data_IF_512334436471
#
_entry.id   IF_512334436471
#
_cell.length_a   1.000
_cell.length_b   1.000
_cell.length_c   1.000
_cell.angle_alpha   90.00
_cell.angle_beta   90.00
_cell.angle_gamma   90.00
#
_symmetry.space_group_name_H-M   'P 1'
#
loop_
_entity.id
_entity.type
_entity.pdbx_description
1 polymer ?
#
# COMPACT_ATOMS: atom_id res chain seq x y z
N UNK A 1 9.44 -11.55 4.37
CA UNK A 1 10.64 -10.30 4.24
C UNK A 1 10.89 -10.05 2.97
N UNK A 2 11.86 -11.56 2.42
CA UNK A 2 12.78 -11.41 1.39
C UNK A 2 12.05 -11.42 -0.15
N UNK A 3 10.90 -11.68 0.40
CA UNK A 3 10.07 -11.81 -1.50
C UNK A 3 9.14 -10.52 -1.48
N UNK A 4 8.87 -9.77 -0.07
CA UNK A 4 8.33 -8.45 -0.73
C UNK A 4 9.77 -7.03 -1.03
N UNK A 5 10.60 -7.72 -0.58
CA UNK A 5 11.73 -7.10 -0.72
C UNK A 5 12.30 -7.48 -2.36
N UNK A 6 12.02 -8.04 -3.45
CA UNK A 6 12.94 -8.95 -4.02
C UNK A 6 11.30 -8.01 -5.06
N UNK A 7 9.88 -8.20 -4.52
CA UNK A 7 8.68 -7.38 -4.90
C UNK A 7 9.16 -5.57 -5.46
N UNK A 8 9.77 -4.94 -4.36
CA UNK A 8 10.04 -3.72 -4.17
C UNK A 8 11.33 -3.40 -5.49
N UNK A 9 12.05 -3.99 -5.36
CA UNK A 9 13.23 -4.37 -6.58
C UNK A 9 13.28 -4.28 -7.63
N UNK A 10 12.01 -4.66 -8.21
CA UNK A 10 11.48 -5.18 -9.86
C UNK A 10 10.30 -3.99 -9.85
N UNK A 11 10.17 -3.44 -8.69
CA UNK A 11 9.04 -2.18 -9.24
C UNK A 11 10.04 -0.76 -9.11
N UNK A 12 9.63 -0.63 -10.66
CA UNK A 12 10.19 1.18 -11.14
C UNK A 12 9.54 2.08 -9.99
N UNK A 13 8.70 1.85 -9.01
CA UNK A 13 8.01 2.77 -8.34
C UNK A 13 8.60 2.67 -6.72
N UNK A 14 9.20 1.76 -6.48
CA UNK A 14 9.55 1.21 -5.16
C UNK A 14 11.12 0.97 -5.15
N UNK A 15 11.83 0.21 -6.52
CA UNK A 15 13.16 0.07 -6.26
C UNK A 15 14.63 1.29 -5.57
N UNK A 16 13.75 2.29 -5.40
CA UNK A 16 14.62 3.45 -5.14
C UNK A 16 14.28 3.81 -3.60
N UNK A 17 13.23 3.17 -2.76
CA UNK A 17 13.22 3.12 -1.60
C UNK A 17 14.71 3.16 -0.56
N UNK A 18 14.20 3.87 0.55
CA UNK A 18 15.32 3.76 1.25
C UNK A 18 15.19 2.72 1.95
N UNK A 19 16.19 1.56 2.98
CA UNK A 19 15.33 0.81 4.28
C UNK A 19 14.60 0.99 4.91
N UNK A 20 14.80 2.58 5.59
CA UNK A 20 13.93 3.82 6.68
C UNK A 20 12.06 3.56 5.79
N UNK A 21 12.01 4.18 4.28
CA UNK A 21 11.09 4.02 4.00
C UNK A 21 10.58 2.60 3.70
N UNK A 22 11.04 1.69 3.33
CA UNK A 22 10.70 0.48 3.46
C UNK A 22 10.15 0.01 4.70
N UNK A 23 10.53 0.12 5.54
CA UNK A 23 10.30 -0.03 6.90
C UNK A 23 9.41 0.50 7.54
N UNK A 24 8.85 1.31 7.51
CA UNK A 24 7.79 2.53 7.57
C UNK A 24 6.52 2.03 6.90
N UNK A 25 6.77 1.62 5.71
CA UNK A 25 5.37 1.52 4.41
C UNK A 25 4.73 -0.07 4.65
N UNK A 26 6.19 -0.89 5.25
CA UNK A 26 5.80 -2.42 4.90
C UNK A 26 5.73 -3.30 6.47
N UNK A 27 6.76 -2.63 7.16
CA UNK A 27 6.51 -4.03 8.22
C UNK A 27 5.82 -3.67 9.72
N UNK A 28 4.82 -2.30 9.87
CA UNK A 28 3.93 -2.56 10.66
C UNK A 28 2.45 -3.19 10.57
N UNK A 29 2.18 -3.61 8.69
CA UNK A 29 1.48 -4.24 8.28
C UNK A 29 1.67 -5.77 8.63
N UNK A 30 2.74 -6.04 8.23
CA UNK A 30 3.28 -7.43 8.38
C UNK A 30 2.97 -7.82 9.76
N UNK A 31 3.36 -6.92 11.29
CA UNK A 31 3.39 -7.07 12.88
C UNK A 31 1.68 -7.31 12.52
N UNK A 32 0.84 -6.41 12.08
CA UNK A 32 -0.77 -6.12 12.75
C UNK A 32 -1.69 -7.26 11.52
N UNK A 33 -1.21 -8.23 10.45
CA UNK A 33 -1.68 -8.99 9.74
C UNK A 33 -2.69 -8.14 8.85
N UNK A 34 -2.17 -6.86 8.43
CA UNK A 34 -2.97 -5.93 7.39
C UNK A 34 -2.16 -6.13 6.19
N UNK A 35 -2.30 -7.08 5.67
CA UNK A 35 -1.68 -7.39 4.20
C UNK A 35 -2.06 -8.59 3.33
N UNK A 36 -1.84 -8.56 2.27
CA UNK A 36 -1.80 -9.66 0.66
C UNK A 36 -0.43 -9.80 0.39
N UNK A 37 -0.13 -10.88 0.54
CA UNK A 37 1.06 -11.51 -0.26
C UNK A 37 0.76 -12.50 -1.13
N UNK A 38 1.13 -12.42 -2.31
CA UNK A 38 0.80 -13.39 -3.87
C UNK A 38 1.61 -14.28 -3.72
N UNK A 39 1.69 -15.63 -4.45
CA UNK A 39 2.61 -16.38 -4.64
C UNK A 39 2.30 -17.41 -5.50
N UNK A 40 3.78 -17.73 -6.96
CA UNK A 40 2.95 -18.84 -8.00
C UNK A 40 3.02 -20.29 -7.32
N UNK A 41 2.91 -21.14 -7.93
CA UNK A 41 3.05 -22.65 -7.47
C UNK A 41 4.14 -22.96 -7.19
N UNK A 42 5.22 -22.10 -7.40
CA UNK A 42 6.58 -22.52 -6.79
C UNK A 42 7.18 -21.71 -5.67
N UNK A 43 6.09 -20.67 -5.20
CA UNK A 43 6.46 -20.29 -3.97
C UNK A 43 7.58 -18.72 -4.51
N UNK A 44 7.06 -18.12 -5.79
CA UNK A 44 8.04 -17.03 -6.02
C UNK A 44 6.69 -15.95 -6.24
N UNK A 45 7.54 -14.67 -5.66
CA UNK A 45 6.44 -14.28 -5.69
C UNK A 45 5.90 -13.37 -6.07
N UNK A 46 4.02 -12.87 -6.81
CA UNK A 46 3.75 -12.35 -7.21
C UNK A 46 3.73 -10.79 -6.97
N UNK A 47 2.83 -10.34 -6.24
CA UNK A 47 2.54 -9.64 -5.71
C UNK A 47 2.16 -9.42 -4.41
N UNK A 48 2.41 -8.66 -4.06
CA UNK A 48 1.99 -7.66 -2.35
C UNK A 48 1.40 -6.47 -2.40
N UNK A 49 0.55 -6.30 -1.40
CA UNK A 49 -0.10 -5.41 -0.99
C UNK A 49 -0.60 -4.78 0.55
N UNK A 50 -0.85 -3.91 0.81
CA UNK A 50 -1.24 -3.69 2.74
C UNK A 50 -1.90 -2.48 2.84
N UNK A 51 -2.74 -2.45 4.10
CA UNK A 51 -3.28 -1.66 4.32
C UNK A 51 -3.56 -1.20 5.77
N UNK A 52 -4.10 -0.01 6.41
CA UNK A 52 -3.95 1.04 7.33
C UNK A 52 -5.74 1.41 7.23
N UNK A 53 -5.85 1.37 8.88
CA UNK A 53 -7.28 1.99 9.42
C UNK A 53 -6.52 3.70 9.91
N UNK A 54 -6.72 3.77 8.84
CA UNK A 54 -6.77 6.08 9.87
C UNK A 54 -7.79 6.15 10.18
N UNK A 55 -7.50 7.67 11.41
CA UNK A 55 -8.30 8.66 11.55
C UNK A 55 -8.84 9.47 10.11
N UNK A 56 -9.78 9.89 10.36
CA UNK A 56 -9.92 11.18 9.45
C UNK A 56 -9.12 12.05 9.65
N UNK A 57 -8.19 12.43 10.43
CA UNK A 57 -7.41 13.68 10.80
C UNK A 57 -5.73 13.28 9.78
N UNK A 58 -5.37 12.06 10.51
CA UNK A 58 -4.01 11.51 10.14
C UNK A 58 -4.59 11.07 8.34
N UNK A 59 -5.55 10.88 8.22
CA UNK A 59 -5.94 10.11 6.63
C UNK A 59 -6.03 11.58 5.77
N UNK A 60 -6.43 12.59 6.20
CA UNK A 60 -6.24 13.87 5.17
C UNK A 60 -4.35 14.93 5.49
N UNK A 61 -4.25 14.37 6.42
CA UNK A 61 -2.81 14.58 6.57
C UNK A 61 -1.83 14.01 5.59
N UNK A 62 -2.03 12.59 5.59
CA UNK A 62 -1.09 11.49 4.57
C UNK A 62 -1.62 11.99 3.19
N UNK A 63 -2.56 12.25 3.14
CA UNK A 63 -3.20 12.49 1.78
C UNK A 63 -2.91 13.66 0.90
N UNK A 64 -2.89 14.41 1.69
CA UNK A 64 -2.27 15.92 1.15
C UNK A 64 -0.49 16.22 1.24
N UNK A 65 0.03 15.42 1.45
CA UNK A 65 1.36 15.13 1.56
C UNK A 65 1.86 16.03 2.96
N UNK A 66 0.86 15.98 3.58
CA UNK A 66 1.77 16.75 4.65
C UNK A 66 2.99 16.25 5.48
N UNK A 67 2.82 14.82 5.47
CA UNK A 67 3.65 13.60 6.12
C UNK A 67 3.30 12.53 5.55
N UNK A 68 4.12 11.52 5.77
CA UNK A 68 4.04 9.93 5.16
C UNK A 68 3.73 9.34 6.39
N UNK A 69 2.76 8.12 6.42
CA UNK A 69 2.41 7.45 7.30
C UNK A 69 3.34 6.58 8.47
N UNK A 70 3.13 7.13 9.82
CA UNK A 70 4.18 6.49 10.73
C UNK A 70 3.25 5.45 11.36
N UNK A 71 4.00 4.62 12.41
CA UNK A 71 3.78 3.37 12.58
C UNK A 71 2.24 3.13 13.84
N UNK A 72 2.00 4.37 14.49
CA UNK A 72 1.35 4.77 15.04
C UNK A 72 -0.42 5.10 14.64
N UNK A 73 -0.31 5.51 13.07
CA UNK A 73 -1.10 5.68 12.09
C UNK A 73 -1.74 4.39 12.18
N UNK A 74 -1.64 2.77 11.80
CA UNK A 74 -1.52 1.99 10.81
C UNK A 74 -3.19 1.66 11.29
N UNK A 75 -3.63 1.78 13.05
CA UNK A 75 -4.87 1.93 13.88
C UNK A 75 -5.51 2.60 13.97
N UNK A 76 -5.00 3.79 13.69
CA UNK A 76 -6.00 5.04 14.23
C UNK A 76 -7.58 5.44 14.14
N UNK A 77 -7.85 4.35 13.09
CA UNK A 77 -9.37 5.19 12.80
C UNK A 77 -9.77 3.92 12.27
N UNK A 78 -10.91 3.86 11.35
CA UNK A 78 -11.94 2.72 10.76
C UNK A 78 -11.59 3.25 9.07
N UNK A 79 -10.93 4.28 8.75
CA UNK A 79 -11.22 4.44 7.11
C UNK A 79 -9.60 3.99 6.33
N UNK A 80 -10.19 2.93 5.54
CA UNK A 80 -8.96 2.03 5.10
C UNK A 80 -8.08 2.78 3.77
N UNK A 81 -6.94 2.63 4.00
CA UNK A 81 -5.85 3.36 2.85
C UNK A 81 -4.92 2.36 2.26
N UNK A 82 -4.61 2.29 1.89
CA UNK A 82 -3.33 1.47 0.64
C UNK A 82 -2.38 2.31 0.74
N UNK A 83 -1.36 1.73 1.32
CA UNK A 83 0.07 2.17 1.34
C UNK A 83 0.42 1.62 0.49
N UNK A 84 0.54 0.78 0.08
CA UNK A 84 1.85 -0.31 -0.83
C UNK A 84 0.72 -1.39 -1.85
N UNK A 85 0.74 -1.26 -3.11
CA UNK A 85 0.31 -1.75 -4.12
C UNK A 85 1.32 -2.42 -5.21
N UNK A 86 1.93 -3.39 -5.19
CA UNK A 86 3.55 -3.75 -5.43
C UNK A 86 2.79 -5.28 -6.38
N UNK A 87 2.88 -4.91 -7.47
CA UNK A 87 2.72 -6.28 -8.67
C UNK A 87 3.53 -5.82 -10.06
N UNK A 88 4.62 -5.77 -9.72
CA UNK A 88 6.03 -5.87 -10.72
C UNK A 88 5.34 -6.62 -12.49
N UNK A 89 5.23 -7.91 -11.60
CA UNK A 89 5.09 -8.87 -13.11
C UNK A 89 3.23 -9.05 -13.80
N UNK A 90 2.58 -7.58 -13.60
CA UNK A 90 1.07 -7.45 -14.07
C UNK A 90 0.23 -8.04 -13.61
N UNK A 91 0.17 -8.58 -12.16
CA UNK A 91 -0.62 -9.64 -11.51
C UNK A 91 -1.60 -8.18 -10.51
N UNK A 92 -1.76 -7.06 -10.96
CA UNK A 92 -2.60 -5.84 -10.54
C UNK A 92 -4.15 -6.55 -10.24
N UNK A 93 -4.81 -6.60 -11.43
CA UNK A 93 -5.80 -7.30 -11.53
C UNK A 93 -6.05 -8.49 -10.55
N UNK A 94 -5.17 -9.07 -10.47
CA UNK A 94 -5.50 -10.59 -9.95
C UNK A 94 -5.93 -10.13 -8.30
N UNK A 95 -4.78 -9.40 -7.61
CA UNK A 95 -4.76 -8.82 -6.58
C UNK A 95 -5.72 -7.47 -6.20
N UNK A 96 -5.84 -6.94 -6.87
CA UNK A 96 -7.54 -5.96 -6.86
C UNK A 96 -8.70 -6.70 -7.28
N UNK A 97 -9.07 -8.20 -7.79
CA UNK A 97 -10.03 -9.22 -7.45
C UNK A 97 -10.14 -9.49 -6.49
N UNK A 98 -9.11 -9.71 -5.62
CA UNK A 98 -8.91 -10.56 -4.71
C UNK A 98 -9.42 -9.93 -3.84
N UNK A 99 -8.49 -8.55 -3.57
CA UNK A 99 -9.17 -8.03 -2.20
C UNK A 99 -10.63 -7.05 -2.18
N UNK A 100 -11.34 -7.15 -3.43
CA UNK A 100 -12.99 -6.48 -3.50
C UNK A 100 -13.48 -7.79 -3.04
N UNK A 101 -13.56 -9.45 -3.21
CA UNK A 101 -13.86 -10.37 -2.76
C UNK A 101 -13.99 -10.83 -1.58
N UNK A 102 -12.50 -11.03 -0.99
CA UNK A 102 -11.91 -11.89 -0.06
C UNK A 102 -11.48 -10.40 1.43
N UNK A 103 -11.40 -9.60 1.31
CA UNK A 103 -11.05 -7.97 2.28
C UNK A 103 -12.04 -6.76 2.25
N UNK A 104 -12.35 -6.64 1.22
CA UNK A 104 -13.48 -5.33 1.07
C UNK A 104 -14.91 -6.44 0.91
N UNK A 105 -15.61 -7.47 0.97
CA UNK A 105 -16.45 -7.77 0.92
C UNK A 105 -17.55 -7.13 1.83
N UNK A 106 -17.35 -7.18 3.02
CA UNK A 106 -17.46 -6.67 4.15
C UNK A 106 -17.82 -5.02 4.53
N UNK A 107 -17.51 -4.19 3.25
CA UNK A 107 -17.07 -2.93 2.85
C UNK A 107 -17.50 -2.31 2.26
N UNK A 108 -18.86 -2.70 1.11
CA UNK A 108 -19.47 -2.54 0.07
C UNK A 108 -20.36 -0.98 0.42
N UNK A 109 -19.57 0.09 -0.24
CA UNK A 109 -19.50 1.32 -0.54
C UNK A 109 -19.01 2.55 0.39
N UNK A 110 -18.39 1.67 1.64
CA UNK A 110 -17.01 2.62 1.54
C UNK A 110 -16.14 2.98 0.58
N UNK A 111 -15.22 4.46 0.56
CA UNK A 111 -14.11 4.58 -0.03
C UNK A 111 -12.81 4.59 0.47
N UNK A 112 -11.95 3.97 -0.58
CA UNK A 112 -10.83 3.76 -0.27
C UNK A 112 -9.70 4.10 -0.99
N UNK A 113 -8.41 4.71 -0.52
CA UNK A 113 -7.60 5.46 -1.58
C UNK A 113 -5.98 4.68 -1.18
N UNK A 114 -5.26 4.72 -2.06
CA UNK A 114 -4.17 4.57 -2.69
C UNK A 114 -3.34 5.80 -2.67
N UNK A 115 -1.79 5.86 -2.43
CA UNK A 115 -1.04 6.95 -3.22
C UNK A 115 -0.52 6.55 -4.34
N UNK A 116 -0.63 6.64 -5.67
CA UNK A 116 0.06 6.49 -7.00
C UNK A 116 1.31 7.20 -6.54
N UNK A 117 2.58 6.62 -6.05
CA UNK A 117 3.94 7.04 -6.74
C UNK A 117 3.90 7.78 -8.01
N UNK A 118 4.98 8.14 -8.05
CA UNK A 118 5.71 9.00 -9.27
C UNK A 118 7.11 8.53 -9.69
N UNK A 119 7.58 7.72 -10.63
CA UNK A 119 8.49 7.85 -10.66
C UNK A 119 9.92 8.69 -10.29
N UNK A 120 9.79 9.84 -10.45
CA UNK A 120 10.56 10.53 -10.41
C UNK A 120 10.13 11.10 -8.95
N UNK A 121 10.58 11.34 -7.92
CA UNK A 121 10.41 11.85 -6.88
C UNK A 121 11.80 13.04 -6.35
N UNK A 122 12.18 13.25 -7.88
CA UNK A 122 12.90 14.47 -7.82
C UNK A 122 12.47 15.97 -7.24
N UNK A 123 11.18 16.06 -7.25
CA UNK A 123 10.06 17.09 -6.62
C UNK A 123 9.50 16.70 -5.36
N UNK A 124 10.23 17.26 -4.39
CA UNK A 124 9.44 16.57 -3.01
C UNK A 124 8.45 17.70 -2.59
N UNK A 125 7.74 18.44 -3.74
CA UNK A 125 6.88 19.82 -3.09
C UNK A 125 5.94 19.16 -4.50
N UNK A 126 5.52 18.01 -4.90
CA UNK A 126 4.38 17.30 -5.82
C UNK A 126 4.02 17.01 -4.76
N UNK A 127 2.20 17.19 -4.61
CA UNK A 127 1.33 16.84 -3.93
C UNK A 127 1.30 15.12 -4.18
N UNK A 128 0.80 13.99 -3.72
CA UNK A 128 0.59 13.13 -4.09
C UNK A 128 -0.35 12.28 -4.62
N UNK A 129 -0.66 11.77 -5.69
CA UNK A 129 -1.65 11.68 -6.49
C UNK A 129 -2.38 10.49 -5.78
N UNK A 130 -3.52 10.95 -5.43
CA UNK A 130 -4.05 10.23 -4.58
C UNK A 130 -5.48 9.41 -5.74
N UNK A 131 -5.19 7.72 -5.34
CA UNK A 131 -6.55 7.44 -6.46
C UNK A 131 -7.65 6.66 -5.19
N UNK A 132 -8.79 6.94 -5.55
CA UNK A 132 -10.07 6.46 -4.82
C UNK A 132 -10.61 5.70 -5.25
N UNK A 133 -11.08 4.82 -4.99
CA UNK A 133 -11.56 3.14 -5.14
C UNK A 133 -12.86 3.91 -4.36
N UNK A 134 -13.99 3.30 -5.06
CA UNK A 134 -15.82 2.61 -4.72
C UNK A 134 -15.24 0.86 -4.39
N UNK A 135 -15.53 0.88 -3.32
CA UNK A 135 -15.57 -0.75 -3.10
C UNK A 135 -17.11 -1.86 -3.03
#
# INVERSE_FOLDING_TARGET
>A
MGGVMLLTQRSPLHRAYLVSEWYQQIYPAITLNQFRYYTDEHGNPLAFCNWAFLSKKNMNEILSGERDIRKEDWQSGSNMFFPEMIAPYGHAKMMATDLRRNILSSRKGERVCAIRGQPNKQNSLAKPRVQWFKI
#
